data_IF_487699748865
#
_entry.id   IF_487699748865
#
_cell.length_a   1.000
_cell.length_b   1.000
_cell.length_c   1.000
_cell.angle_alpha   90.00
_cell.angle_beta   90.00
_cell.angle_gamma   90.00
#
_symmetry.space_group_name_H-M   'P 1'
#
loop_
_entity.id
_entity.type
_entity.pdbx_description
1 polymer ?
#
# COMPACT_ATOMS: atom_id res chain seq x y z
N UNK A 1 4.77 -12.79 18.43
CA UNK A 1 4.28 -13.09 16.96
C UNK A 1 4.70 -11.87 16.08
N UNK A 2 5.13 -12.72 15.07
CA UNK A 2 6.62 -12.20 13.92
C UNK A 2 6.01 -11.07 12.64
N UNK A 3 4.91 -11.38 12.96
CA UNK A 3 4.34 -9.98 11.69
C UNK A 3 3.85 -8.99 12.27
N UNK A 4 3.04 -9.18 13.31
CA UNK A 4 2.68 -8.28 14.26
C UNK A 4 4.09 -7.28 14.95
N UNK A 5 4.95 -8.14 15.19
CA UNK A 5 6.28 -6.87 15.03
C UNK A 5 6.78 -6.45 14.40
N UNK A 6 6.68 -6.89 12.88
CA UNK A 6 7.43 -6.33 12.37
C UNK A 6 6.25 -5.39 11.86
N UNK A 7 5.33 -5.54 11.64
CA UNK A 7 4.37 -4.73 11.63
C UNK A 7 4.53 -3.04 12.33
N UNK A 8 4.56 -3.70 13.66
CA UNK A 8 4.59 -2.49 14.49
C UNK A 8 6.03 -1.74 14.33
N UNK A 9 6.85 -2.28 13.71
CA UNK A 9 8.39 -1.64 13.34
C UNK A 9 8.50 -0.84 12.05
N UNK A 10 7.39 -1.37 10.83
CA UNK A 10 7.36 0.02 10.20
C UNK A 10 6.27 0.77 10.86
N UNK A 11 5.43 0.86 11.70
CA UNK A 11 5.12 2.31 12.22
C UNK A 11 6.42 3.12 12.93
N UNK A 12 7.44 2.31 13.80
CA UNK A 12 8.45 3.20 14.10
C UNK A 12 9.34 4.07 13.17
N UNK A 13 9.60 2.82 11.77
CA UNK A 13 10.23 3.95 11.05
C UNK A 13 9.30 4.94 10.00
N UNK A 14 8.24 4.74 10.24
CA UNK A 14 7.66 5.98 9.63
C UNK A 14 7.30 7.65 10.37
N UNK A 15 7.91 7.16 11.67
CA UNK A 15 8.05 8.37 12.46
C UNK A 15 9.14 8.80 12.60
N UNK A 16 10.15 8.27 11.37
CA UNK A 16 11.93 8.91 11.76
C UNK A 16 11.73 10.38 10.81
N UNK A 17 11.64 11.61 11.24
CA UNK A 17 12.51 13.11 10.44
C UNK A 17 13.37 12.71 9.11
N UNK A 18 14.46 11.64 9.07
CA UNK A 18 15.24 11.63 8.33
C UNK A 18 15.27 10.25 7.44
N UNK A 19 14.78 10.10 6.36
CA UNK A 19 14.39 8.64 5.97
C UNK A 19 15.40 8.99 5.00
N UNK A 20 16.89 7.52 5.12
CA UNK A 20 17.92 7.38 4.55
C UNK A 20 17.68 6.82 3.75
N UNK A 21 18.67 6.23 2.36
CA UNK A 21 18.56 5.21 1.39
C UNK A 21 18.88 3.61 2.27
N UNK A 22 19.78 3.69 3.16
CA UNK A 22 19.39 2.39 4.04
C UNK A 22 18.20 2.21 4.99
N UNK A 23 17.72 2.98 5.23
CA UNK A 23 16.38 2.86 5.75
C UNK A 23 15.03 2.57 5.06
N UNK A 24 15.19 3.11 3.96
CA UNK A 24 14.33 2.73 2.76
C UNK A 24 13.78 1.53 2.17
N UNK A 25 15.42 0.45 2.05
CA UNK A 25 16.05 -0.64 2.20
C UNK A 25 15.23 -1.28 2.99
N UNK A 26 15.51 -1.02 4.30
CA UNK A 26 15.25 -1.83 5.57
C UNK A 26 13.83 -1.67 5.45
N UNK A 27 13.09 -0.77 4.88
CA UNK A 27 11.35 -0.80 5.36
C UNK A 27 10.87 -1.65 3.86
N UNK A 28 11.38 -1.58 2.81
CA UNK A 28 11.00 -2.59 1.51
C UNK A 28 11.00 -3.75 2.15
N UNK A 29 12.23 -4.12 3.26
CA UNK A 29 12.43 -5.36 3.24
C UNK A 29 11.67 -5.87 4.18
N UNK A 30 11.02 -5.20 5.10
CA UNK A 30 9.92 -5.32 6.07
C UNK A 30 8.75 -5.63 5.16
N UNK A 31 8.31 -4.71 4.71
CA UNK A 31 7.53 -4.61 3.34
C UNK A 31 6.92 -6.04 2.79
N UNK A 32 8.16 -6.54 2.27
CA UNK A 32 7.85 -7.64 1.57
C UNK A 32 8.04 -8.94 2.72
N UNK A 33 8.21 -9.04 3.88
CA UNK A 33 7.79 -9.76 4.90
C UNK A 33 6.56 -9.70 4.86
N UNK A 34 5.92 -9.25 5.02
CA UNK A 34 4.43 -8.35 5.03
C UNK A 34 3.40 -9.07 4.37
N UNK A 35 4.17 -9.25 3.17
CA UNK A 35 2.99 -9.25 1.75
C UNK A 35 2.91 -11.03 1.52
N UNK A 36 3.03 -11.48 2.83
CA UNK A 36 2.32 -12.63 2.34
C UNK A 36 0.90 -13.00 2.72
N UNK A 37 0.22 -14.01 2.42
CA UNK A 37 -0.82 -14.18 2.28
C UNK A 37 -1.18 -14.28 4.05
N UNK A 38 -0.69 -14.98 4.63
CA UNK A 38 -0.91 -15.14 5.81
C UNK A 38 -0.68 -13.96 6.73
N UNK A 39 0.67 -13.08 6.50
CA UNK A 39 1.03 -12.09 7.31
C UNK A 39 -0.51 -10.73 6.91
N UNK A 40 -0.65 -10.42 5.62
CA UNK A 40 -1.87 -9.37 5.48
C UNK A 40 -3.48 -10.43 6.09
N UNK A 41 -3.92 -11.44 6.02
CA UNK A 41 -4.99 -11.90 6.70
C UNK A 41 -4.85 -11.36 8.34
N UNK A 42 -4.00 -11.25 8.43
CA UNK A 42 -3.92 -10.24 10.10
C UNK A 42 -4.43 -9.40 10.33
N UNK A 43 -4.83 -9.31 11.36
CA UNK A 43 -6.16 -7.85 11.89
C UNK A 43 -5.04 -6.53 11.50
N UNK A 44 -5.35 -5.82 10.98
CA UNK A 44 -4.47 -4.96 10.64
C UNK A 44 -3.11 -4.17 10.41
N UNK A 45 -2.57 -5.72 9.69
CA UNK A 45 -1.49 -5.84 8.66
C UNK A 45 -1.73 -5.07 7.58
N UNK A 46 -2.59 -4.99 6.60
CA UNK A 46 -3.10 -4.76 5.62
C UNK A 46 -2.94 -3.62 5.50
N UNK A 47 -3.51 -2.72 6.39
CA UNK A 47 -3.74 -1.49 6.77
C UNK A 47 -2.80 -1.24 6.91
N UNK A 48 -1.63 -1.51 7.58
CA UNK A 48 -0.52 -1.28 7.84
C UNK A 48 0.52 -1.40 6.75
N UNK A 49 0.31 -2.33 5.94
CA UNK A 49 1.68 -2.05 4.86
C UNK A 49 0.65 -1.28 3.75
N UNK A 50 -0.39 -0.96 3.68
CA UNK A 50 -1.04 -0.17 2.82
C UNK A 50 -0.36 1.49 2.96
N UNK A 51 -0.51 1.81 4.06
CA UNK A 51 -0.08 3.25 4.78
C UNK A 51 0.86 3.27 4.99
N UNK A 52 2.28 2.01 5.32
CA UNK A 52 3.34 2.31 4.80
C UNK A 52 4.49 2.52 3.54
N UNK A 53 3.16 1.88 2.37
CA UNK A 53 3.50 1.80 1.22
C UNK A 53 3.03 3.61 0.55
N UNK A 54 1.81 3.98 1.65
CA UNK A 54 1.68 5.47 0.44
C UNK A 54 2.72 6.39 1.16
N UNK A 55 3.08 6.03 2.45
CA UNK A 55 4.13 6.97 2.90
C UNK A 55 5.48 7.12 2.10
N UNK A 56 5.89 5.93 1.73
CA UNK A 56 6.92 6.14 0.76
C UNK A 56 7.07 6.66 -0.53
N UNK A 57 6.06 7.05 -1.28
CA UNK A 57 5.56 8.15 -1.98
C UNK A 57 5.09 9.59 -1.70
N UNK A 58 5.52 9.60 -0.86
CA UNK A 58 5.86 10.59 0.00
C UNK A 58 7.43 11.18 0.31
N UNK A 59 8.02 10.46 0.25
CA UNK A 59 9.75 10.09 0.26
C UNK A 59 10.11 11.23 -0.95
N UNK A 60 11.77 11.83 -0.58
CA UNK A 60 12.24 12.64 -1.29
C UNK A 60 12.78 11.70 -2.53
N UNK A 61 12.24 11.99 -3.99
CA UNK A 61 12.96 11.25 -4.94
C UNK A 61 14.35 10.71 -5.23
N UNK A 62 14.63 11.74 -4.71
CA UNK A 62 16.39 12.25 -5.01
C UNK A 62 16.96 10.34 -4.23
N UNK A 63 16.26 10.59 -2.61
CA UNK A 63 16.34 9.14 -2.27
C UNK A 63 15.97 7.82 -2.68
N UNK A 64 15.01 7.48 -3.88
CA UNK A 64 14.27 6.67 -4.11
C UNK A 64 15.64 6.65 -5.61
N UNK A 65 15.93 7.15 -6.02
CA UNK A 65 17.04 7.22 -6.82
C UNK A 65 18.24 6.79 -6.80
N UNK A 66 18.65 6.99 -5.40
CA UNK A 66 19.86 6.74 -5.26
C UNK A 66 19.41 5.09 -4.29
N UNK A 67 18.33 4.70 -4.05
CA UNK A 67 18.14 3.72 -3.41
C UNK A 67 17.59 2.56 -4.14
N UNK A 68 17.19 2.86 -5.39
CA UNK A 68 17.17 1.99 -7.15
C UNK A 68 18.71 1.46 -7.52
N UNK A 69 19.60 2.43 -7.54
CA UNK A 69 21.00 2.16 -7.77
C UNK A 69 21.38 1.01 -7.16
N UNK A 70 21.43 1.12 -5.93
CA UNK A 70 22.33 0.08 -4.65
C UNK A 70 21.75 -1.01 -4.58
N UNK A 71 20.15 -1.06 -4.57
CA UNK A 71 19.60 -2.25 -3.98
C UNK A 71 18.05 -2.32 -4.59
N UNK A 72 17.96 -2.12 -5.96
CA UNK A 72 16.75 -2.06 -6.72
C UNK A 72 15.37 -1.96 -6.07
N UNK A 73 15.67 -0.84 -5.06
CA UNK A 73 14.32 -0.53 -3.85
C UNK A 73 13.50 -0.41 -4.16
N UNK A 74 13.10 0.78 -5.16
CA UNK A 74 11.95 0.85 -6.33
C UNK A 74 11.04 0.02 -6.84
N UNK A 75 12.60 -1.03 -7.57
CA UNK A 75 11.47 -1.84 -8.15
C UNK A 75 10.73 -2.89 -7.36
N UNK A 76 11.70 -3.15 -6.46
CA UNK A 76 11.06 -4.00 -5.47
C UNK A 76 9.65 -4.00 -4.71
N UNK A 77 9.97 -2.65 -4.03
CA UNK A 77 8.58 -1.51 -4.17
C UNK A 77 7.00 -2.24 -4.90
N UNK A 78 7.37 -1.89 -6.02
CA UNK A 78 6.53 -2.13 -7.14
C UNK A 78 5.88 -3.53 -6.80
N UNK A 79 7.13 -4.51 -6.72
CA UNK A 79 6.63 -6.28 -6.30
C UNK A 79 5.50 -6.09 -5.09
N UNK A 80 5.96 -5.07 -4.16
CA UNK A 80 5.17 -4.94 -2.96
C UNK A 80 3.64 -4.51 -3.03
N UNK A 81 4.00 -3.54 -4.10
CA UNK A 81 2.58 -3.09 -4.41
C UNK A 81 1.79 -4.14 -5.16
N UNK A 82 1.73 -4.82 -6.17
CA UNK A 82 1.28 -5.98 -6.89
C UNK A 82 1.15 -7.10 -6.44
N UNK A 83 1.66 -7.99 -4.92
CA UNK A 83 1.16 -8.44 -4.05
C UNK A 83 0.29 -8.61 -3.18
N UNK A 84 -0.18 -7.13 -2.62
CA UNK A 84 -1.06 -6.92 -1.51
C UNK A 84 -2.53 -7.37 -2.32
N UNK A 85 -3.09 -6.93 -3.25
CA UNK A 85 -4.03 -7.52 -4.12
C UNK A 85 -4.42 -8.69 -4.35
N UNK A 86 -3.28 -9.72 -4.60
CA UNK A 86 -3.50 -11.16 -5.01
C UNK A 86 -3.23 -11.67 -3.72
N UNK A 87 -2.77 -11.31 -2.68
CA UNK A 87 -2.74 -11.92 -1.91
C UNK A 87 -3.43 -11.41 -0.13
N UNK A 88 -3.99 -10.35 -0.23
CA UNK A 88 -4.93 -9.70 0.80
C UNK A 88 -6.24 -10.61 1.15
N UNK A 89 -6.74 -10.43 2.11
CA UNK A 89 -7.48 -10.68 2.62
C UNK A 89 -8.85 -10.81 2.15
N UNK A 90 -9.63 -11.28 1.44
CA UNK A 90 -11.29 -10.71 0.37
C UNK A 90 -12.32 -11.27 1.69
N UNK A 91 -13.15 -10.15 2.15
CA UNK A 91 -13.90 -10.01 2.52
C UNK A 91 -15.05 -9.65 2.36
N UNK A 92 -16.10 -10.78 1.92
CA UNK A 92 -17.24 -10.85 1.36
C UNK A 92 -16.78 -11.04 0.18
N UNK A 93 -15.78 -11.72 -0.54
CA UNK A 93 -15.42 -11.77 -1.82
C UNK A 93 -14.42 -10.20 -2.55
N UNK A 94 -14.10 -9.12 -1.38
CA UNK A 94 -13.90 -8.31 -1.96
C UNK A 94 -12.70 -7.98 -0.75
N UNK A 95 -11.79 -6.94 -1.66
CA UNK A 95 -10.73 -6.28 -0.45
C UNK A 95 -10.87 -4.95 -1.11
N UNK A 96 -10.25 -4.06 -0.23
CA UNK A 96 -10.69 -2.86 -0.87
C UNK A 96 -9.68 -1.95 0.55
N UNK A 97 -8.82 -1.04 0.08
CA UNK A 97 -7.94 -0.53 1.01
C UNK A 97 -7.35 0.61 0.10
N UNK A 98 -7.61 1.98 0.95
CA UNK A 98 -7.79 3.24 0.02
C UNK A 98 -7.11 3.95 1.32
N UNK A 99 -5.58 4.70 0.47
CA UNK A 99 -4.71 6.01 1.15
C UNK A 99 -4.80 7.09 0.51
N UNK A 100 -4.80 8.02 0.93
CA UNK A 100 -4.58 9.43 0.28
C UNK A 100 -3.50 9.19 -1.51
N UNK A 101 -3.27 8.33 -1.38
CA UNK A 101 -2.16 7.99 -2.73
C UNK A 101 -2.34 7.07 -3.63
N UNK A 102 -2.96 5.90 -2.77
CA UNK A 102 -3.08 4.22 -3.73
C UNK A 102 -4.97 4.02 -3.60
N UNK A 103 -4.70 2.80 -3.86
CA UNK A 103 -6.10 2.60 -3.77
C UNK A 103 -5.49 0.85 -4.10
N UNK A 104 -5.89 0.09 -3.28
CA UNK A 104 -5.64 -1.81 -3.70
C UNK A 104 -7.20 -2.27 -3.35
N UNK A 105 -7.49 -2.91 -4.64
CA UNK A 105 -8.89 -3.81 -4.70
C UNK A 105 -8.80 -4.79 -5.32
N UNK A 106 -8.88 -5.98 -4.79
CA UNK A 106 -9.49 -6.71 -5.38
C UNK A 106 -11.28 -7.32 -5.35
N UNK A 107 -11.25 -8.52 -6.32
CA UNK A 107 -12.55 -8.82 -6.49
C UNK A 107 -12.43 -10.52 -6.49
N UNK A 108 -13.23 -11.31 -5.61
CA UNK A 108 -13.10 -12.91 -6.23
C UNK A 108 -14.08 -12.67 -7.41
N UNK A 109 -13.58 -13.67 -8.58
CA UNK A 109 -14.62 -13.98 -9.71
C UNK A 109 -14.55 -15.27 -9.97
N UNK A 110 -15.39 -15.96 -10.12
CA UNK A 110 -15.62 -17.14 -10.65
C UNK A 110 -15.23 -17.65 -12.02
N UNK A 111 -14.65 -18.98 -12.00
CA UNK A 111 -13.91 -18.94 -12.93
C UNK A 111 -14.78 -19.08 -14.71
N UNK A 112 -16.37 -18.85 -13.99
CA UNK A 112 -17.25 -18.63 -15.43
C UNK A 112 -17.77 -17.04 -15.74
N UNK A 113 -17.41 -16.21 -14.59
CA UNK A 113 -18.03 -14.84 -14.49
C UNK A 113 -16.74 -13.71 -15.04
N UNK A 114 -17.51 -12.88 -15.33
CA UNK A 114 -16.70 -11.70 -15.78
C UNK A 114 -17.34 -10.63 -14.84
N UNK A 115 -16.54 -9.95 -14.20
CA UNK A 115 -16.72 -9.17 -12.98
C UNK A 115 -16.48 -7.66 -13.76
N UNK A 116 -17.14 -6.80 -13.53
CA UNK A 116 -16.27 -5.06 -13.97
C UNK A 116 -15.81 -4.37 -12.89
N UNK A 117 -14.84 -4.31 -12.72
CA UNK A 117 -14.21 -3.18 -11.14
C UNK A 117 -14.55 -2.03 -11.35
N UNK A 118 -15.47 -1.30 -11.16
CA UNK A 118 -15.04 0.46 -11.24
C UNK A 118 -14.61 1.00 -9.86
N UNK A 119 -13.60 1.49 -10.24
CA UNK A 119 -12.95 2.80 -9.40
C UNK A 119 -13.71 4.10 -9.43
N UNK A 120 -14.07 4.24 -9.20
CA UNK A 120 -14.73 5.70 -8.89
C UNK A 120 -14.08 6.58 -7.68
N UNK A 121 -13.07 7.52 -8.71
CA UNK A 121 -12.51 8.36 -7.91
C UNK A 121 -14.01 9.44 -7.26
N UNK A 122 -13.68 10.00 -5.84
CA UNK A 122 -14.37 11.06 -5.29
C UNK A 122 -13.75 12.41 -5.78
N UNK A 123 -14.43 12.75 -6.79
CA UNK A 123 -14.54 14.22 -7.51
C UNK A 123 -15.19 14.86 -6.44
N UNK A 124 -14.26 15.72 -5.50
CA UNK A 124 -14.94 16.77 -4.83
C UNK A 124 -16.47 17.25 -5.11
N UNK A 125 -17.98 17.22 -4.57
CA UNK A 125 -19.38 17.51 -4.80
C UNK A 125 -18.58 18.96 -5.26
N UNK A 126 -18.20 19.45 -6.15
CA UNK A 126 -18.77 20.87 -7.12
C UNK A 126 -19.86 21.41 -6.36
N UNK A 127 -19.53 22.35 -5.00
CA UNK A 127 -20.52 22.36 -4.36
C UNK A 127 -21.42 23.74 -5.53
N UNK A 128 -23.03 23.03 -5.82
CA UNK A 128 -23.78 24.06 -6.58
C UNK A 128 -23.50 25.65 -6.00
N UNK A 129 -22.66 26.09 -7.14
CA UNK A 129 -22.76 27.53 -7.36
C UNK A 129 -23.67 27.97 -7.87
N UNK A 130 -24.86 27.64 -7.40
CA UNK A 130 -26.13 28.11 -7.22
C UNK A 130 -26.54 29.56 -6.78
N UNK A 131 -25.32 30.35 -7.10
CA UNK A 131 -25.60 31.98 -7.39
C UNK A 131 -26.81 32.24 -8.34
N UNK A 132 -27.77 31.51 -8.40
CA UNK A 132 -28.23 32.39 -9.19
C UNK A 132 -28.96 33.75 -8.98
N UNK A 133 -28.68 34.67 -9.96
CA UNK A 133 -29.79 35.85 -9.76
C UNK A 133 -31.01 35.80 -9.63
#
# INVERSE_FOLDING_TARGET
>A
DPSQQASNLLLEILNVKNFTTEMMHKFVTILESLTTQDSLSRPGVLSNVAHSVNHLFNVDEKNLREAELVMNTSSRLLLVIEHIPERGPLIKGVMNEVTPNLAFVALAVDENESRHVQLVAATQPSSELNASQ
#
